data_IF_957124667575
#
_entry.id   IF_957124667575
#
_cell.length_a   1.000
_cell.length_b   1.000
_cell.length_c   1.000
_cell.angle_alpha   90.00
_cell.angle_beta   90.00
_cell.angle_gamma   90.00
#
_symmetry.space_group_name_H-M   'P 1'
#
loop_
_entity.id
_entity.type
_entity.pdbx_description
1 polymer ?
#
# COMPACT_ATOMS: atom_id res chain seq x y z
N UNK A 1 8.95 11.10 35.33
CA UNK A 1 7.69 10.48 35.83
C UNK A 1 7.06 10.66 34.21
N UNK A 2 7.24 10.24 33.61
CA UNK A 2 6.41 9.94 32.22
C UNK A 2 4.99 9.46 32.61
N UNK A 3 4.05 10.27 31.96
CA UNK A 3 2.64 10.10 32.33
C UNK A 3 2.17 8.74 31.52
N UNK A 4 1.45 7.68 31.93
CA UNK A 4 1.07 6.19 31.80
C UNK A 4 -0.11 6.28 30.59
N UNK A 5 -0.04 7.09 29.70
CA UNK A 5 -1.01 6.89 28.39
C UNK A 5 -0.68 6.83 26.58
N UNK A 6 0.62 6.46 26.72
CA UNK A 6 0.75 5.49 25.18
C UNK A 6 1.37 4.15 25.41
N UNK A 7 -0.38 3.72 24.69
CA UNK A 7 -0.20 2.16 24.34
C UNK A 7 0.86 2.19 23.81
N UNK A 8 2.20 1.87 24.27
CA UNK A 8 3.42 1.05 23.28
C UNK A 8 2.80 -0.08 22.34
N UNK A 9 2.60 -0.15 21.25
CA UNK A 9 2.53 -1.55 20.64
C UNK A 9 3.59 -2.34 19.93
N UNK A 10 3.95 -2.93 21.38
CA UNK A 10 5.17 -3.75 20.91
C UNK A 10 4.32 -4.79 20.31
N UNK A 11 5.31 -4.67 19.00
CA UNK A 11 4.46 -5.37 17.84
C UNK A 11 5.10 -4.93 16.11
N UNK A 12 5.70 -3.96 16.01
CA UNK A 12 6.14 -4.07 14.49
C UNK A 12 7.79 -3.78 14.68
N UNK A 13 8.83 -4.97 14.05
CA UNK A 13 9.90 -4.71 14.05
C UNK A 13 9.90 -4.43 12.35
N UNK A 14 9.29 -3.19 12.27
CA UNK A 14 10.18 -2.48 10.60
C UNK A 14 11.09 -1.44 11.77
N UNK A 15 11.38 -1.72 13.00
CA UNK A 15 12.53 -1.07 13.66
C UNK A 15 11.73 -0.14 14.29
N UNK A 16 12.58 0.80 15.20
CA UNK A 16 12.49 1.39 16.60
C UNK A 16 11.49 2.65 15.96
N UNK A 17 10.81 3.51 16.14
CA UNK A 17 10.60 4.74 15.58
C UNK A 17 8.96 5.07 14.12
N UNK A 18 8.37 3.80 14.81
CA UNK A 18 6.98 3.90 13.72
C UNK A 18 5.92 3.87 14.21
N UNK A 19 5.35 5.09 13.98
CA UNK A 19 3.75 5.40 14.34
C UNK A 19 2.51 4.82 13.30
N UNK A 20 1.68 4.36 13.57
CA UNK A 20 0.73 3.97 12.91
C UNK A 20 -0.19 5.34 12.34
N UNK A 21 -0.30 5.56 11.18
CA UNK A 21 -1.08 7.17 10.53
C UNK A 21 -2.74 6.29 10.36
N UNK A 22 -2.96 5.16 9.63
CA UNK A 22 -4.20 4.31 8.90
C UNK A 22 -4.04 3.94 7.72
N UNK A 23 -4.69 3.19 8.16
CA UNK A 23 -4.92 1.94 6.70
C UNK A 23 -6.24 2.03 5.48
N UNK A 24 -5.81 1.69 4.34
CA UNK A 24 -6.99 2.44 3.29
C UNK A 24 -7.20 3.47 3.97
N UNK A 25 -5.74 4.76 4.13
CA UNK A 25 -5.52 5.58 4.05
C UNK A 25 -6.52 6.48 3.08
N UNK A 26 -7.55 7.37 2.63
CA UNK A 26 -8.46 8.02 1.53
C UNK A 26 -8.07 9.19 1.37
N UNK A 27 -7.74 9.78 0.34
CA UNK A 27 -7.76 10.96 -0.02
C UNK A 27 -8.22 11.17 -1.50
N UNK A 28 -8.36 12.13 -1.86
CA UNK A 28 -8.90 12.93 -2.96
C UNK A 28 -7.90 13.68 -3.78
N UNK A 29 -8.19 13.42 -5.20
CA UNK A 29 -7.19 14.58 -6.50
C UNK A 29 -8.38 15.14 -7.02
N UNK A 30 -8.79 16.01 -7.12
CA UNK A 30 -9.92 16.37 -8.18
C UNK A 30 -11.13 16.28 -8.16
N UNK A 31 -11.43 15.15 -8.81
CA UNK A 31 -12.95 14.11 -8.67
C UNK A 31 -12.85 12.77 -8.01
N UNK A 32 -11.04 12.34 -8.03
CA UNK A 32 -11.10 10.98 -8.09
C UNK A 32 -10.69 10.35 -6.60
N UNK A 33 -11.02 9.31 -6.61
CA UNK A 33 -10.61 9.18 -5.12
C UNK A 33 -9.27 7.88 -4.95
N UNK A 34 -8.20 8.14 -3.94
CA UNK A 34 -7.09 7.13 -3.56
C UNK A 34 -7.23 6.39 -2.58
N UNK A 35 -6.48 5.74 -2.23
CA UNK A 35 -6.59 4.84 -1.16
C UNK A 35 -5.21 4.24 -1.12
N UNK A 36 -4.17 4.76 0.25
CA UNK A 36 -3.09 3.96 0.66
C UNK A 36 -3.69 3.19 1.47
N UNK A 37 -2.74 1.46 0.95
CA UNK A 37 -3.10 0.34 1.79
C UNK A 37 -2.69 0.83 3.41
N UNK A 38 -1.37 1.04 3.43
CA UNK A 38 -0.84 1.67 5.08
C UNK A 38 0.12 2.91 4.77
N UNK A 39 -0.41 3.51 6.03
CA UNK A 39 0.68 4.92 5.60
C UNK A 39 0.68 5.21 7.57
N UNK A 40 2.16 5.10 7.82
CA UNK A 40 3.31 5.47 8.97
C UNK A 40 3.70 6.40 8.98
N UNK A 41 4.26 7.00 10.04
CA UNK A 41 5.08 8.12 10.54
C UNK A 41 6.65 7.46 11.05
N UNK A 42 7.87 7.95 10.31
CA UNK A 42 9.18 7.37 11.48
C UNK A 42 9.52 8.95 12.42
N UNK A 43 9.04 8.83 13.77
CA UNK A 43 9.71 10.01 14.12
C UNK A 43 10.88 9.76 14.87
N UNK A 44 11.86 8.89 14.23
CA UNK A 44 13.26 8.68 14.66
C UNK A 44 14.03 9.49 13.36
N UNK A 45 13.68 8.95 12.09
CA UNK A 45 13.84 9.52 10.85
C UNK A 45 12.97 10.91 10.55
N UNK A 46 11.93 11.31 10.92
CA UNK A 46 11.16 11.96 11.14
C UNK A 46 10.65 12.12 9.46
N UNK A 47 9.98 10.93 9.17
CA UNK A 47 9.49 10.93 7.92
C UNK A 47 7.78 10.23 7.83
N UNK A 48 7.42 10.26 6.98
CA UNK A 48 5.96 9.56 6.45
C UNK A 48 6.86 8.24 5.53
N UNK A 49 6.34 7.02 5.78
CA UNK A 49 6.24 6.32 4.97
C UNK A 49 4.82 5.18 4.39
N UNK A 50 4.68 5.31 3.07
CA UNK A 50 3.81 4.57 2.46
C UNK A 50 3.90 3.05 2.14
N UNK A 51 3.06 2.24 1.92
CA UNK A 51 3.13 1.14 1.66
C UNK A 51 1.86 0.38 1.24
N UNK A 52 2.38 0.02 -0.44
CA UNK A 52 1.34 -0.38 -1.32
C UNK A 52 1.89 -1.81 -1.27
N UNK A 53 0.86 -3.05 -1.04
CA UNK A 53 0.31 -4.33 -1.03
C UNK A 53 0.12 -4.68 -2.63
N UNK A 54 0.72 -5.54 -2.98
CA UNK A 54 0.39 -6.59 -4.12
C UNK A 54 0.41 -8.05 -3.97
N UNK A 55 -0.81 -8.42 -4.30
CA UNK A 55 -0.61 -9.96 -4.17
C UNK A 55 -0.17 -10.90 -5.47
N UNK A 56 0.50 -9.20 -6.13
CA UNK A 56 0.88 -10.74 -7.90
C UNK A 56 2.28 -10.55 -8.06
N UNK A 57 3.11 -10.57 -9.11
CA UNK A 57 4.33 -10.15 -9.51
C UNK A 57 4.23 -8.34 -9.44
N UNK A 58 5.71 -8.14 -9.14
CA UNK A 58 5.67 -6.55 -9.43
C UNK A 58 5.69 -5.98 -11.29
N UNK A 59 4.82 -5.41 -11.62
CA UNK A 59 4.74 -4.77 -12.43
C UNK A 59 4.90 -3.20 -12.49
N UNK A 60 5.66 -2.43 -13.12
CA UNK A 60 5.87 -1.14 -13.57
C UNK A 60 4.68 -0.16 -12.97
N UNK A 61 3.97 -0.39 -13.18
CA UNK A 61 2.51 0.53 -12.88
C UNK A 61 2.67 1.06 -11.70
N UNK A 62 2.85 -0.11 -10.80
CA UNK A 62 2.85 -0.17 -9.29
C UNK A 62 3.84 0.83 -8.86
N UNK A 63 5.50 1.30 -9.81
CA UNK A 63 5.69 2.52 -9.38
C UNK A 63 5.62 3.76 -9.49
N UNK A 64 4.67 4.14 -10.20
CA UNK A 64 4.23 5.14 -10.87
C UNK A 64 2.73 5.75 -10.14
N UNK A 65 2.58 4.56 -9.24
CA UNK A 65 1.01 4.11 -8.75
C UNK A 65 1.76 4.98 -7.09
N UNK A 66 2.72 4.22 -6.97
CA UNK A 66 3.58 4.54 -5.67
C UNK A 66 4.09 5.92 -5.22
N UNK A 67 4.56 6.04 -6.24
CA UNK A 67 4.98 7.54 -6.25
C UNK A 67 4.37 8.52 -6.16
N UNK A 68 3.05 8.66 -7.23
CA UNK A 68 1.84 9.26 -7.10
C UNK A 68 1.74 9.83 -5.25
N UNK A 69 1.49 8.34 -4.95
CA UNK A 69 1.39 8.80 -3.07
C UNK A 69 2.25 9.20 -2.11
N UNK A 70 3.64 8.91 -2.75
CA UNK A 70 4.36 9.56 -2.30
C UNK A 70 4.01 10.98 -2.36
N UNK A 71 4.22 11.61 -3.68
CA UNK A 71 3.95 12.98 -3.57
C UNK A 71 3.20 13.67 -3.30
N UNK A 72 1.39 12.99 -3.48
CA UNK A 72 0.52 13.52 -2.05
C UNK A 72 1.07 14.12 -0.99
N UNK A 73 1.69 13.02 -0.30
CA UNK A 73 1.91 12.62 1.15
C UNK A 73 2.53 14.26 1.56
N UNK A 74 3.87 14.52 0.49
CA UNK A 74 4.93 15.02 0.43
C UNK A 74 4.56 16.78 0.30
N UNK A 75 3.22 16.79 -0.44
CA UNK A 75 2.64 17.99 -0.51
C UNK A 75 1.75 18.37 0.21
N UNK A 76 1.06 17.40 1.13
CA UNK A 76 -0.18 17.85 1.60
C UNK A 76 -0.32 17.82 3.19
N UNK A 77 1.07 16.65 3.72
CA UNK A 77 0.76 16.51 5.00
C UNK A 77 2.28 16.72 5.42
N UNK A 78 3.53 16.25 4.79
CA UNK A 78 5.01 16.61 4.72
C UNK A 78 4.49 18.04 5.22
N UNK A 79 5.02 18.47 6.70
CA UNK A 79 6.01 19.62 6.89
C UNK A 79 7.69 19.60 5.95
N UNK A 80 8.02 20.23 5.09
CA UNK A 80 9.18 20.23 4.31
C UNK A 80 10.54 21.03 5.28
N UNK A 81 10.02 22.04 6.29
CA UNK A 81 10.91 22.65 7.38
C UNK A 81 11.42 21.41 8.11
N UNK A 82 10.62 20.40 8.33
CA UNK A 82 10.86 20.01 9.32
C UNK A 82 10.93 18.46 9.17
N UNK A 83 10.02 17.62 8.39
CA UNK A 83 9.84 16.03 8.44
C UNK A 83 11.50 16.36 6.98
N UNK A 84 11.67 14.63 6.93
CA UNK A 84 12.58 14.30 5.98
C UNK A 84 11.67 13.67 4.61
N UNK A 85 12.27 13.67 3.42
CA UNK A 85 11.21 13.04 2.25
C UNK A 85 10.23 12.20 2.59
N UNK A 86 8.81 11.80 2.21
CA UNK A 86 8.28 10.59 2.42
C UNK A 86 8.82 9.39 1.53
N UNK A 87 9.23 8.09 1.99
CA UNK A 87 9.18 6.98 1.71
C UNK A 87 8.12 6.05 1.33
N UNK A 88 8.23 5.32 -0.41
CA UNK A 88 7.17 4.71 -0.84
C UNK A 88 7.72 3.35 -0.39
N UNK A 89 7.37 2.10 0.12
CA UNK A 89 7.05 1.29 0.25
C UNK A 89 6.99 -0.09 -0.83
N UNK A 90 6.42 -0.37 -1.63
CA UNK A 90 5.90 -1.40 -2.77
C UNK A 90 6.67 -2.73 -2.31
N UNK A 91 5.25 -3.42 -1.23
CA UNK A 91 5.59 -5.10 -0.97
C UNK A 91 4.83 -5.87 -2.07
N UNK A 92 5.61 -6.65 -2.89
CA UNK A 92 4.83 -7.71 -3.94
C UNK A 92 5.27 -9.44 -3.24
N UNK A 93 4.28 -10.03 -3.61
CA UNK A 93 4.20 -11.75 -3.53
C UNK A 93 5.47 -12.17 -4.36
N UNK A 94 5.89 -11.34 -5.18
CA UNK A 94 7.27 -12.01 -6.15
C UNK A 94 7.62 -10.53 -7.11
N UNK A 95 8.95 -10.55 -7.18
CA UNK A 95 10.02 -9.51 -7.78
C UNK A 95 10.82 -10.15 -9.18
N UNK A 96 10.88 -9.42 -10.54
CA UNK A 96 12.06 -9.72 -11.17
C UNK A 96 13.09 -8.35 -11.32
N UNK A 97 13.91 -8.85 -10.25
CA UNK A 97 14.81 -7.49 -10.17
C UNK A 97 15.53 -6.52 -11.64
N UNK A 98 15.12 -7.42 -12.81
CA UNK A 98 15.59 -6.46 -13.70
C UNK A 98 14.32 -5.66 -14.00
N UNK A 99 13.40 -6.06 -14.22
CA UNK A 99 11.99 -5.54 -14.79
C UNK A 99 11.98 -3.99 -13.12
N UNK A 100 12.06 -4.42 -11.82
CA UNK A 100 12.50 -3.29 -10.67
C UNK A 100 13.70 -2.86 -11.27
N UNK A 101 14.89 -3.32 -11.35
CA UNK A 101 15.64 -1.67 -12.01
C UNK A 101 15.21 -0.90 -12.76
N UNK A 102 14.80 -1.53 -13.77
CA UNK A 102 14.79 -0.69 -15.02
C UNK A 102 13.16 0.35 -14.69
N UNK A 103 12.82 -0.11 -13.39
CA UNK A 103 11.22 0.94 -13.07
C UNK A 103 11.71 2.06 -12.36
N UNK A 104 13.02 1.57 -11.30
CA UNK A 104 13.02 2.51 -10.41
C UNK A 104 14.18 3.13 -10.85
N UNK A 105 14.98 3.51 -12.19
CA UNK A 105 15.78 3.88 -12.84
C UNK A 105 15.45 5.70 -12.99
N UNK A 106 14.29 5.60 -13.34
CA UNK A 106 13.88 7.06 -13.75
C UNK A 106 13.49 8.20 -12.24
N UNK A 107 13.05 7.03 -11.08
CA UNK A 107 11.90 7.57 -9.93
C UNK A 107 13.38 8.57 -9.27
N UNK A 108 13.13 9.94 -8.90
CA UNK A 108 13.66 10.72 -7.96
C UNK A 108 13.29 10.52 -6.80
N UNK A 109 11.77 9.73 -6.56
CA UNK A 109 10.92 9.56 -4.97
C UNK A 109 12.15 8.01 -4.24
N UNK A 110 12.32 8.63 -2.82
CA UNK A 110 12.74 7.16 -2.16
C UNK A 110 11.72 6.32 -2.13
N UNK A 111 12.30 5.41 -3.37
CA UNK A 111 10.77 4.13 -3.39
C UNK A 111 11.81 2.48 -2.99
N UNK A 112 11.50 1.62 -2.86
CA UNK A 112 11.71 0.30 -2.41
C UNK A 112 11.04 -0.59 -2.50
N UNK A 113 11.52 -2.12 -3.32
CA UNK A 113 10.39 -3.04 -3.48
C UNK A 113 11.19 -3.96 -3.09
N UNK A 114 10.34 -4.97 -1.96
CA UNK A 114 10.67 -5.94 -1.54
C UNK A 114 9.37 -7.17 -1.55
N UNK A 115 10.30 -8.58 -1.93
CA UNK A 115 9.86 -9.51 -1.80
C UNK A 115 8.76 -9.84 -0.43
N UNK A 116 7.33 -10.63 -0.27
CA UNK A 116 6.81 -11.02 1.13
C UNK A 116 6.12 -11.98 0.46
N UNK A 117 5.92 -12.71 1.31
CA UNK A 117 4.53 -13.96 1.80
C UNK A 117 3.96 -13.43 2.89
N UNK A 118 2.73 -13.83 2.57
CA UNK A 118 1.30 -13.34 3.86
C UNK A 118 2.08 -13.97 4.70
N UNK A 119 2.57 -15.59 4.65
CA UNK A 119 3.30 -16.07 5.97
C UNK A 119 4.32 -15.53 6.85
N UNK A 120 4.90 -14.44 6.00
CA UNK A 120 6.36 -13.80 6.40
C UNK A 120 6.17 -12.18 6.67
N UNK A 121 5.10 -11.35 6.61
CA UNK A 121 4.64 -10.63 7.31
C UNK A 121 4.86 -10.27 8.71
N UNK A 122 5.25 -9.60 9.72
CA UNK A 122 4.28 -9.40 10.94
C UNK A 122 3.51 -9.85 11.34
N UNK A 123 2.89 -10.07 12.41
CA UNK A 123 1.14 -11.01 12.59
C UNK A 123 0.62 -9.44 12.68
N UNK A 124 0.61 -8.71 13.12
CA UNK A 124 0.24 -7.09 13.51
C UNK A 124 -0.31 -6.52 11.95
N UNK A 125 0.97 -7.14 11.53
CA UNK A 125 0.53 -6.56 9.62
C UNK A 125 -0.59 -7.73 8.82
N UNK A 126 -0.31 -9.23 9.37
CA UNK A 126 -1.29 -9.75 8.89
C UNK A 126 -2.90 -9.54 9.31
N UNK A 127 -2.84 -8.79 10.34
CA UNK A 127 -4.48 -8.65 10.94
C UNK A 127 -4.76 -7.23 10.11
N UNK A 128 -4.14 -6.30 9.85
CA UNK A 128 -4.44 -5.24 8.53
C UNK A 128 -4.64 -5.79 7.48
N UNK A 129 -3.84 -6.89 7.01
CA UNK A 129 -3.59 -6.95 5.69
C UNK A 129 -4.98 -8.08 5.07
N UNK A 130 -5.90 -7.94 4.49
CA UNK A 130 -6.58 -9.18 4.03
C UNK A 130 -5.45 -10.32 3.46
N UNK A 131 -6.16 -11.17 4.07
CA UNK A 131 -5.61 -12.55 3.41
C UNK A 131 -5.73 -13.10 2.06
N UNK A 132 -5.14 -13.83 1.59
CA UNK A 132 -5.16 -14.52 -0.07
C UNK A 132 -6.55 -15.06 -0.47
N UNK A 133 -7.00 -15.84 0.79
CA UNK A 133 -8.35 -16.16 1.42
C UNK A 133 -9.50 -15.11 0.83
N UNK A 134 -9.34 -14.43 1.72
CA UNK A 134 -10.22 -12.94 1.57
C UNK A 134 -10.21 -12.08 0.49
N UNK A 135 -9.18 -11.66 -0.11
CA UNK A 135 -8.93 -11.45 -1.38
C UNK A 135 -9.54 -12.15 -2.73
N UNK A 136 -9.28 -13.44 -2.95
CA UNK A 136 -9.78 -14.37 -3.11
C UNK A 136 -11.20 -14.44 -3.57
N UNK A 137 -11.91 -14.59 -2.11
CA UNK A 137 -13.38 -14.31 -2.23
C UNK A 137 -13.84 -13.32 -2.45
N UNK A 138 -13.06 -11.61 -2.17
CA UNK A 138 -13.75 -10.82 -2.76
C UNK A 138 -13.43 -10.33 -4.38
N UNK A 139 -12.93 -11.06 -4.84
CA UNK A 139 -12.41 -11.10 -6.39
C UNK A 139 -14.13 -11.99 -6.78
N UNK A 140 -14.03 -12.84 -5.76
CA UNK A 140 -14.88 -14.21 -6.97
C UNK A 140 -16.42 -13.43 -6.69
N UNK A 141 -16.60 -13.04 -5.35
CA UNK A 141 -18.08 -12.25 -4.95
C UNK A 141 -17.97 -10.98 -6.53
N UNK A 142 -17.13 -10.56 -6.62
CA UNK A 142 -17.03 -9.20 -7.25
C UNK A 142 -17.32 -9.92 -8.97
N UNK A 143 -16.27 -10.79 -9.29
CA UNK A 143 -16.74 -11.85 -10.86
C UNK A 143 -18.18 -12.11 -10.44
N UNK A 144 -18.92 -12.70 -9.58
CA UNK A 144 -20.24 -13.24 -9.90
C UNK A 144 -20.86 -12.45 -9.95
N UNK A 145 -20.74 -10.94 -9.33
CA UNK A 145 -21.75 -9.91 -9.55
C UNK A 145 -21.51 -9.20 -10.79
N UNK A 146 -20.58 -9.43 -11.47
CA UNK A 146 -20.03 -8.70 -12.89
C UNK A 146 -21.28 -10.09 -14.07
N UNK A 147 -21.34 -10.93 -13.75
CA UNK A 147 -21.38 -12.13 -14.50
C UNK A 147 -22.81 -12.03 -13.94
N UNK A 148 -23.07 -11.76 -12.77
CA UNK A 148 -25.06 -10.94 -12.79
C UNK A 148 -25.43 -10.10 -13.89
N UNK A 149 -24.69 -9.16 -14.17
CA UNK A 149 -25.24 -7.74 -14.62
C UNK A 149 -24.95 -7.96 -16.14
N UNK A 150 -24.23 -9.29 -16.66
CA UNK A 150 -24.13 -9.63 -18.14
C UNK A 150 -25.82 -9.73 -18.55
N UNK A 151 -26.18 -8.94 -19.97
CA UNK A 151 -27.41 -9.11 -20.38
C UNK A 151 -27.70 -10.54 -21.20
N UNK A 152 -28.43 -11.63 -20.89
CA UNK A 152 -29.60 -12.64 -21.36
C UNK A 152 -29.18 -12.63 -22.82
N UNK A 153 -28.42 -13.07 -23.59
CA UNK A 153 -27.96 -12.93 -25.19
C UNK A 153 -30.01 -13.18 -25.48
N UNK A 154 -30.37 -12.43 -26.21
CA UNK A 154 -32.05 -12.92 -26.33
C UNK A 154 -31.71 -14.42 -27.43
N UNK A 155 -32.58 -15.59 -26.77
CA UNK A 155 -32.28 -16.42 -27.64
C UNK A 155 -32.56 -16.38 -29.39
N UNK A 156 -31.96 -16.28 -30.29
CA UNK A 156 -32.43 -16.02 -31.69
C UNK A 156 -33.01 -17.79 -31.93
N UNK A 157 -34.01 -18.39 -31.52
CA UNK A 157 -34.65 -19.58 -32.14
C UNK A 157 -35.99 -19.24 -32.90
N UNK A 158 -35.64 -18.89 -33.87
CA UNK A 158 -37.22 -18.65 -34.73
C UNK A 158 -36.84 -18.97 -36.09
#
# INVERSE_FOLDING_TARGET
MVPDSVETIDGFELGHGFAFVGRQYHFEVGDQDFYIDLLFFNWVQARFVVVELKVGRFEPEYVGKLGFYVSWIDDNLRNKDIHAPTVGILLCAGRNDNVVRYSLAGTTAPLAVADYTYETLPSQVRDLVPTDDEIAAAVEATVSELDSQLPVKPDNSG
#
